data_IF_565349147451
#
_entry.id   IF_565349147451
#
_cell.length_a   1.000
_cell.length_b   1.000
_cell.length_c   1.000
_cell.angle_alpha   90.00
_cell.angle_beta   90.00
_cell.angle_gamma   90.00
#
_symmetry.space_group_name_H-M   'P 1'
#
loop_
_entity.id
_entity.type
_entity.pdbx_description
1 polymer ?
#
# COMPACT_ATOMS: atom_id res chain seq x y z
N UNK A 1 18.20 21.77 -6.83
CA UNK A 1 19.18 21.44 -5.06
C UNK A 1 17.82 20.30 -4.90
N UNK A 2 18.52 19.44 -4.83
CA UNK A 2 17.56 17.87 -4.50
C UNK A 2 17.41 18.36 -2.76
N UNK A 3 16.72 18.28 -1.80
CA UNK A 3 16.83 18.82 -0.93
C UNK A 3 16.65 17.20 -0.25
N UNK A 4 17.65 16.54 0.46
CA UNK A 4 17.47 15.44 1.20
C UNK A 4 16.21 15.18 1.74
N UNK A 5 15.37 14.31 1.64
CA UNK A 5 14.16 13.87 2.25
C UNK A 5 14.71 13.80 3.49
N UNK A 6 13.90 14.74 4.93
CA UNK A 6 13.81 13.93 6.19
C UNK A 6 14.47 12.83 6.66
N UNK A 7 14.93 12.54 7.27
CA UNK A 7 15.48 11.48 8.25
C UNK A 7 13.87 10.52 8.77
N UNK A 8 14.04 9.50 8.29
CA UNK A 8 12.07 9.26 8.81
C UNK A 8 11.51 8.63 7.57
N UNK A 9 12.00 9.60 6.27
CA UNK A 9 11.01 9.66 4.97
C UNK A 9 11.67 8.50 3.99
N UNK A 10 13.18 8.36 4.23
CA UNK A 10 13.66 7.19 3.66
C UNK A 10 12.93 5.83 2.99
N UNK A 11 12.81 5.52 4.06
CA UNK A 11 11.63 4.26 4.18
C UNK A 11 10.21 4.14 3.13
N UNK A 12 10.33 3.35 2.60
CA UNK A 12 8.55 3.51 1.87
C UNK A 12 7.97 2.72 2.28
N UNK A 13 6.89 3.37 3.05
CA UNK A 13 5.65 3.19 3.48
C UNK A 13 5.50 1.51 3.44
N UNK A 14 5.19 1.20 4.58
CA UNK A 14 5.55 -0.33 4.85
C UNK A 14 3.55 -0.82 3.75
N UNK A 15 3.28 -1.92 3.51
CA UNK A 15 1.83 -2.57 2.52
C UNK A 15 1.11 -2.70 3.75
N UNK A 16 0.20 -1.90 4.23
CA UNK A 16 -0.76 -1.76 5.16
C UNK A 16 -1.56 -3.64 4.81
N UNK A 17 -1.65 -4.23 5.93
CA UNK A 17 -2.12 -5.31 5.96
C UNK A 17 -3.65 -5.54 6.04
N UNK A 18 -4.32 -5.67 5.52
CA UNK A 18 -5.98 -5.89 5.72
C UNK A 18 -6.41 -7.18 6.11
N UNK A 19 -7.00 -7.32 7.14
CA UNK A 19 -7.53 -8.84 7.73
C UNK A 19 -9.22 -8.66 7.35
N UNK A 20 -9.99 -7.64 7.10
CA UNK A 20 -11.20 -7.39 6.88
C UNK A 20 -12.26 -5.95 7.88
N UNK A 21 -11.55 -5.71 9.15
CA UNK A 21 -11.53 -5.34 10.56
C UNK A 21 -11.82 -4.02 10.39
N UNK A 22 -11.30 -3.39 9.37
CA UNK A 22 -11.28 -1.59 9.08
C UNK A 22 -12.41 -1.37 7.58
N UNK A 23 -12.52 0.14 6.95
CA UNK A 23 -13.02 0.19 6.55
C UNK A 23 -12.46 0.02 4.95
N UNK A 24 -12.62 -1.12 4.01
CA UNK A 24 -12.26 -1.46 2.83
C UNK A 24 -12.26 -0.26 1.72
N UNK A 25 -12.91 0.84 1.89
CA UNK A 25 -12.30 2.22 0.70
C UNK A 25 -10.88 2.53 1.37
N UNK A 26 -10.73 2.97 2.78
CA UNK A 26 -9.53 3.23 3.41
C UNK A 26 -8.38 2.51 3.01
N UNK A 27 -8.52 1.00 2.63
CA UNK A 27 -7.40 0.29 2.89
C UNK A 27 -7.37 0.43 1.35
N UNK A 28 -7.91 0.54 0.32
CA UNK A 28 -7.58 0.63 -1.03
C UNK A 28 -6.79 1.81 -1.16
N UNK A 29 -7.51 3.01 -0.65
CA UNK A 29 -6.76 4.13 -1.17
C UNK A 29 -5.25 4.03 -0.38
N UNK A 30 -5.23 3.77 0.66
CA UNK A 30 -3.59 3.49 1.76
C UNK A 30 -2.80 2.59 0.88
N UNK A 31 -3.49 1.81 -0.23
CA UNK A 31 -2.67 0.94 -0.92
C UNK A 31 -2.05 1.35 -2.28
N UNK A 32 -2.84 2.68 -2.74
CA UNK A 32 -2.64 3.31 -3.84
C UNK A 32 -2.03 4.13 -4.02
N UNK A 33 -1.91 5.23 -2.54
CA UNK A 33 -1.15 5.43 -2.16
C UNK A 33 0.42 5.05 -1.74
N UNK A 34 0.67 3.81 -1.26
CA UNK A 34 1.82 3.60 -0.88
C UNK A 34 2.34 2.97 -1.69
N UNK A 35 1.56 2.64 -3.13
CA UNK A 35 1.89 2.06 -4.77
C UNK A 35 2.78 3.35 -5.53
N UNK A 36 1.94 4.67 -5.10
CA UNK A 36 2.24 5.76 -6.28
C UNK A 36 3.57 6.13 -5.48
N UNK A 37 3.47 6.01 -4.05
CA UNK A 37 5.07 6.53 -3.47
C UNK A 37 6.13 5.69 -4.16
N UNK A 38 6.31 4.33 -4.08
CA UNK A 38 7.32 3.27 -4.80
C UNK A 38 6.97 3.41 -6.08
N UNK A 39 5.93 3.98 -7.24
CA UNK A 39 6.15 4.65 -9.04
C UNK A 39 5.99 3.13 -9.16
N UNK A 40 5.24 2.37 -8.45
CA UNK A 40 4.33 1.28 -8.99
C UNK A 40 3.15 1.93 -9.53
N UNK A 41 3.09 1.43 -10.94
CA UNK A 41 1.97 1.81 -12.30
C UNK A 41 1.81 0.60 -12.79
N UNK A 42 0.01 1.04 -13.52
CA UNK A 42 -0.60 -0.01 -14.16
C UNK A 42 -0.81 -1.09 -13.56
N UNK A 43 -0.76 -2.26 -14.07
CA UNK A 43 -1.37 -3.96 -13.83
C UNK A 43 -0.54 -4.43 -12.93
N UNK A 44 0.89 -4.06 -12.43
CA UNK A 44 1.45 -4.28 -11.38
C UNK A 44 0.37 -3.98 -10.29
N UNK A 45 0.07 -3.05 -9.95
CA UNK A 45 -0.84 -2.27 -8.73
C UNK A 45 -1.91 -3.96 -7.93
N UNK A 46 -2.21 -4.42 -9.07
CA UNK A 46 -3.70 -5.18 -9.00
C UNK A 46 -2.92 -6.55 -8.60
N UNK A 47 -1.47 -6.91 -8.83
CA UNK A 47 -0.89 -7.90 -8.22
C UNK A 47 -0.27 -7.84 -7.33
N UNK A 48 0.00 -6.76 -6.70
CA UNK A 48 0.57 -6.34 -5.51
C UNK A 48 -0.55 -6.11 -4.22
N UNK A 49 -1.78 -5.96 -4.66
CA UNK A 49 -3.03 -5.81 -3.74
C UNK A 49 -3.29 -7.55 -2.76
N UNK A 50 -3.64 -8.30 -3.54
CA UNK A 50 -3.58 -9.87 -3.23
C UNK A 50 -2.48 -9.85 -2.26
N UNK A 51 -1.38 -9.78 -2.04
CA UNK A 51 -0.54 -9.87 -0.76
C UNK A 51 -0.80 -8.71 0.69
N UNK A 52 -1.54 -8.08 0.26
CA UNK A 52 -2.21 -6.92 1.91
C UNK A 52 -3.22 -8.02 2.00
N UNK A 53 -3.53 -8.78 1.65
CA UNK A 53 -5.06 -9.02 2.51
C UNK A 53 -4.54 -10.49 3.29
N UNK A 54 -5.24 -10.44 4.56
CA UNK A 54 -5.21 -11.74 5.69
C UNK A 54 -6.29 -12.11 5.78
N UNK A 55 -6.38 -13.14 6.53
CA UNK A 55 -7.80 -14.23 6.99
C UNK A 55 -9.11 -14.05 6.54
N UNK A 56 -10.02 -13.49 6.96
CA UNK A 56 -10.87 -13.18 6.34
C UNK A 56 -10.98 -11.98 4.70
N UNK A 57 -10.22 -11.36 4.61
CA UNK A 57 -10.32 -10.63 3.58
C UNK A 57 -9.46 -11.35 2.59
N UNK A 58 -8.53 -12.64 2.98
CA UNK A 58 -7.73 -13.82 1.65
C UNK A 58 -8.72 -13.64 0.56
N UNK A 59 -10.48 -13.84 1.08
CA UNK A 59 -11.63 -14.28 -0.17
C UNK A 59 -12.07 -12.92 -1.22
N UNK A 60 -11.39 -11.81 -1.24
CA UNK A 60 -11.94 -11.02 -1.73
C UNK A 60 -11.60 -10.83 -2.92
#
# INVERSE_FOLDING_TARGET
MDLPLPTGLEKSPAMDIYDGSTDPVDHIENIEAALEYRNVRGSIKCKLFPTTLRKGAMTW
#
